data_IF_225130553683
#
_entry.id   IF_225130553683
#
_cell.length_a   1.000
_cell.length_b   1.000
_cell.length_c   1.000
_cell.angle_alpha   90.00
_cell.angle_beta   90.00
_cell.angle_gamma   90.00
#
_symmetry.space_group_name_H-M   'P 1'
#
loop_
_entity.id
_entity.type
_entity.pdbx_description
1 polymer ?
#
# COMPACT_ATOMS: atom_id res chain seq x y z
N UNK A 1 48.32 -5.54 -4.76
CA UNK A 1 47.99 -5.52 -4.73
C UNK A 1 47.10 -5.20 -4.21
N UNK A 2 47.13 -5.31 -4.45
CA UNK A 2 46.43 -5.52 -4.29
C UNK A 2 45.31 -5.30 -4.33
N UNK A 3 44.97 -5.03 -4.42
CA UNK A 3 44.53 -5.17 -4.22
C UNK A 3 43.27 -4.76 -4.47
N UNK A 4 43.16 -4.62 -4.70
CA UNK A 4 42.09 -4.63 -4.82
C UNK A 4 41.60 -4.76 -4.79
N UNK A 5 41.13 -4.91 -4.18
CA UNK A 5 40.60 -4.96 -4.43
C UNK A 5 39.68 -5.14 -4.06
N UNK A 6 39.75 -4.64 -3.20
CA UNK A 6 38.95 -4.98 -3.10
C UNK A 6 37.87 -3.93 -3.44
N UNK A 7 38.07 -3.87 -3.86
CA UNK A 7 37.23 -3.26 -3.93
C UNK A 7 36.06 -3.54 -4.29
N UNK A 8 35.93 -3.75 -3.83
CA UNK A 8 35.35 -3.74 -3.75
C UNK A 8 34.29 -3.80 -4.01
N UNK A 9 34.17 -3.71 -4.34
CA UNK A 9 33.08 -4.32 -4.55
C UNK A 9 32.22 -4.12 -3.94
N UNK A 10 32.11 -4.02 -3.68
CA UNK A 10 31.73 -3.51 -3.22
C UNK A 10 30.55 -3.49 -2.77
N UNK A 11 30.41 -2.61 -3.26
CA UNK A 11 30.00 -1.26 -2.69
C UNK A 11 28.30 -1.95 -3.30
N UNK A 12 28.65 -2.08 -4.70
CA UNK A 12 26.99 -2.03 -5.43
C UNK A 12 26.40 -3.34 -4.94
N UNK A 13 26.31 -4.34 -4.15
CA UNK A 13 25.68 -4.97 -3.44
C UNK A 13 24.66 -4.28 -2.56
N UNK A 14 24.82 -3.00 -1.68
CA UNK A 14 23.86 -2.40 -1.56
C UNK A 14 22.77 -1.60 -2.31
N UNK A 15 23.37 -1.13 -3.47
CA UNK A 15 22.10 -0.79 -4.60
C UNK A 15 21.18 -1.79 -4.64
N UNK A 16 22.09 -2.88 -4.89
CA UNK A 16 20.66 -4.42 -5.25
C UNK A 16 19.75 -4.32 -4.30
N UNK A 17 19.89 -4.17 -3.00
CA UNK A 17 19.01 -4.54 -1.70
C UNK A 17 17.82 -3.01 -2.17
N UNK A 18 18.29 -1.92 -2.29
CA UNK A 18 17.27 -0.74 -2.35
C UNK A 18 16.21 -1.47 -3.37
N UNK A 19 16.75 -1.65 -4.73
CA UNK A 19 15.53 -1.75 -5.28
C UNK A 19 14.51 -3.34 -5.41
N UNK A 20 15.43 -4.06 -4.72
CA UNK A 20 14.70 -5.37 -4.11
C UNK A 20 13.34 -4.61 -3.19
N UNK A 21 14.07 -3.99 -2.32
CA UNK A 21 12.74 -3.22 -1.77
C UNK A 21 11.80 -2.76 -2.21
N UNK A 22 11.72 -1.08 -3.40
CA UNK A 22 11.25 -0.88 -3.96
C UNK A 22 10.32 -1.95 -4.83
N UNK A 23 10.58 -3.24 -5.32
CA UNK A 23 9.65 -4.18 -5.53
C UNK A 23 8.85 -5.08 -5.07
N UNK A 24 9.21 -4.84 -3.79
CA UNK A 24 8.14 -5.91 -2.80
C UNK A 24 7.06 -5.06 -2.32
N UNK A 25 7.06 -3.70 -2.74
CA UNK A 25 5.72 -2.78 -2.12
C UNK A 25 4.04 -3.22 -2.58
N UNK A 26 3.26 -3.49 -2.01
CA UNK A 26 1.83 -3.86 -1.81
C UNK A 26 1.34 -2.61 -1.58
N UNK A 27 -0.35 -3.09 -1.54
CA UNK A 27 -0.96 -2.34 -0.98
C UNK A 27 -0.74 -2.05 0.59
N UNK A 28 -0.42 -0.45 1.24
CA UNK A 28 -0.13 -0.27 2.34
C UNK A 28 -1.59 -0.21 2.81
N UNK A 29 -1.43 -0.16 4.42
CA UNK A 29 -2.56 -0.60 5.26
C UNK A 29 -2.31 0.05 6.43
N UNK A 30 -3.85 0.87 6.86
CA UNK A 30 -3.45 2.03 7.98
C UNK A 30 -4.29 1.81 8.76
N UNK A 31 -4.25 1.94 10.40
CA UNK A 31 -5.50 2.28 11.06
C UNK A 31 -6.13 3.32 11.16
N UNK A 32 -6.03 4.28 10.53
CA UNK A 32 -6.72 5.32 10.64
C UNK A 32 -6.54 6.11 9.48
N UNK A 33 -7.77 7.11 9.29
CA UNK A 33 -7.54 7.53 8.12
C UNK A 33 -6.53 8.80 7.90
N UNK A 34 -6.43 9.80 8.95
CA UNK A 34 -5.22 10.07 8.86
C UNK A 34 -3.76 9.69 8.16
N UNK A 35 -3.46 8.46 8.97
CA UNK A 35 -2.17 8.07 8.99
C UNK A 35 -2.28 7.69 6.85
N UNK A 36 -3.31 7.21 6.54
CA UNK A 36 -3.55 6.79 5.00
C UNK A 36 -3.18 7.79 4.02
N UNK A 37 -3.72 9.00 4.96
CA UNK A 37 -4.06 10.44 3.72
C UNK A 37 -2.51 10.79 3.68
N UNK A 38 -1.89 10.86 4.59
CA UNK A 38 -0.20 11.47 4.95
C UNK A 38 0.29 10.43 3.81
N UNK A 39 0.37 9.27 3.61
CA UNK A 39 0.99 7.95 2.79
C UNK A 39 0.40 8.87 1.29
N UNK A 40 -0.76 9.11 0.83
CA UNK A 40 -1.13 9.17 0.10
C UNK A 40 -1.82 10.66 -0.34
N UNK A 41 -0.84 11.83 -0.11
CA UNK A 41 -1.72 12.88 0.29
C UNK A 41 -2.62 13.59 -1.00
N UNK A 42 -2.44 13.13 -2.12
CA UNK A 42 -3.27 13.46 -3.32
C UNK A 42 -3.94 12.31 -4.01
N UNK A 43 -3.97 11.01 -3.05
CA UNK A 43 -5.29 9.85 -3.91
C UNK A 43 -6.24 9.95 -2.87
N UNK A 44 -7.29 9.32 -2.73
CA UNK A 44 -8.38 9.03 -2.17
C UNK A 44 -8.36 8.18 -0.94
N UNK A 45 -8.55 8.22 0.47
CA UNK A 45 -8.02 7.46 1.61
C UNK A 45 -9.93 6.78 1.36
N UNK A 46 -9.96 5.16 1.26
CA UNK A 46 -10.88 4.36 1.06
C UNK A 46 -11.34 3.56 2.23
N UNK A 47 -12.14 2.77 2.50
CA UNK A 47 -12.23 1.91 3.41
C UNK A 47 -12.40 0.39 2.94
N UNK A 48 -11.38 -0.45 3.33
CA UNK A 48 -11.14 -1.83 2.51
C UNK A 48 -11.81 -3.00 3.57
N UNK A 49 -12.37 -3.38 3.31
CA UNK A 49 -13.37 -4.02 3.96
C UNK A 49 -12.22 -5.72 3.33
N UNK A 50 -11.67 -6.15 4.38
CA UNK A 50 -10.58 -7.32 3.51
C UNK A 50 -11.64 -8.95 3.88
N UNK A 51 -12.64 -8.68 4.07
CA UNK A 51 -13.21 -10.04 3.97
C UNK A 51 -13.53 -10.47 2.65
N UNK A 52 -13.50 -9.46 2.23
CA UNK A 52 -14.68 -9.16 1.22
C UNK A 52 -13.46 -8.59 -0.35
N UNK A 53 -12.67 -7.79 0.33
CA UNK A 53 -11.71 -7.22 -1.21
C UNK A 53 -12.43 -6.08 -1.70
N UNK A 54 -13.70 -5.84 -0.69
CA UNK A 54 -14.04 -4.64 -1.32
C UNK A 54 -13.82 -3.38 -0.62
N UNK A 55 -14.08 -2.27 -1.43
CA UNK A 55 -13.57 -0.83 -0.49
C UNK A 55 -15.14 0.03 -0.76
N UNK A 56 -14.78 1.03 0.33
CA UNK A 56 -15.49 1.55 0.32
C UNK A 56 -15.22 3.41 0.56
N UNK A 57 -15.99 4.00 -0.20
CA UNK A 57 -15.72 5.50 -0.10
C UNK A 57 -16.72 6.27 0.94
N UNK A 58 -15.75 7.23 1.20
CA UNK A 58 -16.40 8.00 2.26
C UNK A 58 -17.57 8.69 2.24
N UNK A 59 -18.43 8.43 3.19
CA UNK A 59 -19.96 9.13 2.78
C UNK A 59 -20.49 7.39 2.56
N UNK A 60 -19.92 6.51 2.69
CA UNK A 60 -20.69 5.51 2.28
C UNK A 60 -21.04 4.44 3.58
N UNK A 61 -22.32 3.70 4.36
CA UNK A 61 -22.55 3.63 5.33
C UNK A 61 -21.83 3.34 5.73
N UNK A 62 -20.56 2.06 5.10
CA UNK A 62 -19.88 1.16 5.79
C UNK A 62 -18.74 1.91 5.82
N UNK A 63 -18.57 2.52 5.43
CA UNK A 63 -17.01 3.20 5.60
C UNK A 63 -16.97 3.43 6.75
N UNK A 64 -15.40 2.68 7.67
CA UNK A 64 -15.01 2.35 8.67
C UNK A 64 -15.70 1.41 9.61
N UNK A 65 -16.68 1.03 9.46
CA UNK A 65 -17.49 0.33 9.71
C UNK A 65 -17.75 -1.09 9.60
N UNK A 66 -16.89 -1.84 8.74
CA UNK A 66 -17.23 -3.22 8.70
C UNK A 66 -16.39 -4.20 9.94
N UNK A 67 -16.72 -4.98 10.25
CA UNK A 67 -16.20 -6.06 11.10
C UNK A 67 -14.45 -5.86 10.93
N UNK A 68 -14.11 -6.24 9.74
CA UNK A 68 -12.71 -6.90 9.09
C UNK A 68 -12.41 -5.23 8.11
N UNK A 69 -11.63 -5.05 8.10
CA UNK A 69 -11.06 -3.42 7.71
C UNK A 69 -10.27 -2.86 8.07
N UNK A 70 -9.41 -1.99 6.97
CA UNK A 70 -8.06 -1.24 7.11
C UNK A 70 -8.44 0.43 6.14
N UNK A 71 -7.64 1.11 6.49
CA UNK A 71 -7.68 2.12 5.70
C UNK A 71 -6.59 2.43 4.40
N UNK A 72 -6.78 2.62 3.07
CA UNK A 72 -5.72 2.19 2.24
C UNK A 72 -6.24 3.20 1.17
N UNK A 73 -4.89 3.55 0.36
CA UNK A 73 -5.61 4.51 -0.74
C UNK A 73 -5.68 3.79 -2.26
N UNK A 74 -6.56 4.54 -2.69
CA UNK A 74 -7.12 3.96 -3.54
C UNK A 74 -6.67 3.38 -5.15
N UNK A 75 -5.71 3.94 -5.38
CA UNK A 75 -4.66 3.77 -6.22
C UNK A 75 -3.69 2.32 -6.08
N UNK A 76 -3.69 2.01 -5.23
CA UNK A 76 -2.69 1.16 -4.38
C UNK A 76 -4.16 0.01 -4.59
N UNK A 77 -5.02 -0.13 -3.47
CA UNK A 77 -6.23 -1.22 -3.90
C UNK A 77 -6.55 -1.58 -5.27
N UNK A 78 -6.80 -0.39 -5.79
CA UNK A 78 -6.84 -0.84 -7.62
C UNK A 78 -5.80 -1.77 -7.86
N UNK A 79 -4.83 -1.52 -8.19
CA UNK A 79 -3.61 -2.46 -8.53
C UNK A 79 -3.73 -3.50 -7.70
N UNK A 80 -3.83 -3.81 -6.66
CA UNK A 80 -3.68 -4.97 -5.71
C UNK A 80 -4.84 -5.73 -6.27
N UNK A 81 -5.68 -5.34 -6.91
CA UNK A 81 -6.97 -6.46 -7.56
C UNK A 81 -8.41 -6.07 -6.13
N UNK A 82 -8.63 -5.20 -5.66
CA UNK A 82 -9.43 -5.04 -4.10
C UNK A 82 -10.58 -3.93 -5.44
N UNK A 83 -11.65 -3.58 -4.97
CA UNK A 83 -12.91 -3.06 -5.51
C UNK A 83 -13.39 -2.71 -5.18
N UNK A 84 -14.70 -1.65 -5.74
CA UNK A 84 -15.03 -0.31 -5.00
C UNK A 84 -16.68 -1.36 -5.02
N UNK A 85 -16.78 -0.89 -3.50
CA UNK A 85 -18.36 -1.61 -3.43
C UNK A 85 -19.03 -0.68 -3.95
N UNK A 86 -20.30 -1.44 -4.79
CA UNK A 86 -21.40 -1.05 -5.01
C UNK A 86 -22.84 -1.45 -4.52
N UNK A 87 -23.55 -0.39 -4.10
CA UNK A 87 -25.20 -0.74 -3.28
C UNK A 87 -25.80 -2.37 -4.18
N UNK A 88 -26.50 -3.30 -3.23
CA UNK A 88 -27.32 -4.41 -4.51
C UNK A 88 -28.20 -3.50 -4.91
N UNK A 89 -28.76 -3.77 -6.27
CA UNK A 89 -30.09 -3.00 -6.40
C UNK A 89 -30.95 -4.32 -6.34
#
# INVERSE_FOLDING_TARGET
MARHIAYGLFPGLAILLVVGTALGQGMQTFKNEKAAQQHCPTDTVVWLNTASANYHFKGDPWYGRTQRGTYVCKVEADKDGMRAWTSPK
#
